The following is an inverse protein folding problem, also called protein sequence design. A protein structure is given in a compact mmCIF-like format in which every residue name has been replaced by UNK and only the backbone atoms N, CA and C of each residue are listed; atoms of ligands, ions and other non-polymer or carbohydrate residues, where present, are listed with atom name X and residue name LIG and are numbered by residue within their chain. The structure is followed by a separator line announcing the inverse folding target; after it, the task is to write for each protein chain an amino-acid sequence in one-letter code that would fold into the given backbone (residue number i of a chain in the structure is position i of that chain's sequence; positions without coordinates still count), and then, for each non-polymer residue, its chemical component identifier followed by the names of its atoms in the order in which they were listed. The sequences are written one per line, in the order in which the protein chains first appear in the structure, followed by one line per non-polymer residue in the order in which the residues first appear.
data_IF_781496079276
#
_entry.id   IF_781496079276
#
_cell.length_a   1.000
_cell.length_b   1.000
_cell.length_c   1.000
_cell.angle_alpha   90.00
_cell.angle_beta   90.00
_cell.angle_gamma   90.00
#
_symmetry.space_group_name_H-M   'P 1'
#
loop_
_entity.id
_entity.type
_entity.pdbx_description
1 polymer ?
#
# COMPACT_ATOMS: atom_id res chain seq x y z
N UNK A 1 -2.88 0.28 -1.19
CA UNK A 1 -1.91 0.51 -2.48
C UNK A 1 -1.73 1.96 -2.32
N UNK A 2 -0.45 2.42 -2.94
CA UNK A 2 -0.29 3.89 -3.16
C UNK A 2 -0.23 4.12 -4.56
N UNK A 3 -1.10 5.47 -4.95
CA UNK A 3 -0.73 5.59 -6.29
C UNK A 3 -0.47 7.15 -6.30
N UNK A 4 0.26 6.90 -7.72
CA UNK A 4 -0.01 8.18 -8.81
C UNK A 4 -0.57 7.94 -10.12
N UNK A 5 -1.65 8.68 -10.45
CA UNK A 5 -2.24 8.20 -11.41
C UNK A 5 -1.89 8.50 -12.52
N UNK A 6 -0.62 8.36 -13.16
CA UNK A 6 0.10 8.77 -14.37
C UNK A 6 1.22 8.48 -14.40
N UNK A 7 1.99 8.03 -12.92
CA UNK A 7 3.54 8.15 -12.84
C UNK A 7 3.87 6.38 -12.24
N UNK A 8 2.98 6.23 -11.23
CA UNK A 8 3.51 5.14 -10.51
C UNK A 8 2.51 4.15 -9.96
N UNK A 9 2.40 2.98 -9.10
CA UNK A 9 2.41 2.92 -7.86
C UNK A 9 3.24 2.17 -6.83
N UNK A 10 3.00 1.36 -5.77
CA UNK A 10 3.44 0.96 -4.96
C UNK A 10 2.45 0.10 -3.80
N UNK A 11 2.93 -1.23 -3.83
CA UNK A 11 2.33 -1.92 -2.53
C UNK A 11 2.95 -2.20 -1.80
N UNK A 12 2.32 -1.86 -0.38
CA UNK A 12 2.83 -2.05 0.37
C UNK A 12 2.08 -3.29 1.17
N UNK A 13 3.15 -4.17 2.42
CA UNK A 13 2.61 -5.32 2.88
C UNK A 13 3.29 -4.85 4.52
N UNK A 14 2.22 -4.51 5.76
CA UNK A 14 2.28 -4.58 6.76
C UNK A 14 1.79 -5.73 7.46
N UNK A 15 2.76 -6.60 8.22
CA UNK A 15 2.56 -7.29 9.08
C UNK A 15 3.16 -7.29 10.53
N UNK A 16 2.14 -6.41 11.84
CA UNK A 16 2.85 -6.11 12.98
C UNK A 16 3.77 -7.08 13.30
N UNK A 17 3.18 -8.28 13.85
CA UNK A 17 3.94 -9.49 14.37
C UNK A 17 4.97 -9.88 13.70
N UNK A 18 5.28 -9.21 12.48
CA UNK A 18 6.34 -9.97 11.71
C UNK A 18 7.40 -8.74 12.03
N UNK A 19 7.12 -7.77 11.73
CA UNK A 19 8.06 -7.06 11.52
C UNK A 19 7.65 -5.37 12.17
N UNK A 20 8.35 -4.50 12.58
CA UNK A 20 8.33 -3.25 13.15
C UNK A 20 7.96 -2.11 11.84
N UNK A 21 8.01 -2.52 10.92
CA UNK A 21 8.02 -1.62 9.68
C UNK A 21 7.60 -2.72 8.31
N UNK A 22 6.57 -2.03 7.44
CA UNK A 22 6.08 -2.14 6.22
C UNK A 22 7.11 -2.45 5.36
N UNK A 23 6.77 -3.46 4.20
CA UNK A 23 7.52 -3.72 3.40
C UNK A 23 7.07 -3.46 1.87
N UNK A 24 7.76 -3.40 1.16
CA UNK A 24 7.71 -3.04 -0.26
C UNK A 24 7.72 -4.24 -1.17
N UNK A 25 6.03 -4.43 -1.49
CA UNK A 25 5.86 -6.11 -2.09
C UNK A 25 5.68 -6.17 -3.76
N UNK A 26 5.61 -4.84 -4.14
CA UNK A 26 5.32 -4.47 -5.49
C UNK A 26 5.53 -2.99 -5.61
N UNK A 27 6.06 -2.55 -7.04
CA UNK A 27 5.84 -1.11 -7.51
C UNK A 27 6.10 -1.61 -9.18
N UNK A 28 5.79 -0.17 -9.78
CA UNK A 28 5.36 -0.19 -11.17
C UNK A 28 5.25 1.02 -11.48
N UNK A 29 5.74 1.49 -13.09
CA UNK A 29 5.43 2.86 -13.45
C UNK A 29 4.82 2.63 -14.87
N UNK A 30 4.34 3.61 -15.06
CA UNK A 30 3.18 3.68 -16.61
C UNK A 30 2.21 2.50 -16.75
N UNK A 31 2.30 1.66 -17.60
CA UNK A 31 1.72 0.41 -17.75
C UNK A 31 1.71 -0.89 -17.18
N UNK A 32 2.67 -0.72 -16.02
CA UNK A 32 3.36 -1.84 -14.88
C UNK A 32 2.48 -1.32 -13.99
N UNK A 33 2.35 0.20 -13.79
CA UNK A 33 1.51 0.71 -12.48
C UNK A 33 -0.07 0.65 -13.12
N UNK A 34 -0.50 0.98 -14.05
CA UNK A 34 -2.11 0.73 -14.57
C UNK A 34 -2.45 -0.92 -14.21
N UNK A 35 -1.37 -1.59 -14.29
CA UNK A 35 -1.73 -3.23 -13.96
C UNK A 35 -1.63 -3.56 -12.60
N UNK A 36 -1.06 -3.15 -11.96
CA UNK A 36 -0.98 -2.96 -10.33
C UNK A 36 -2.37 -2.72 -9.84
N UNK A 37 -2.16 -1.61 -9.87
CA UNK A 37 -4.09 -1.13 -9.69
C UNK A 37 -4.93 -1.97 -10.19
N UNK A 38 -4.69 -2.10 -11.46
CA UNK A 38 -5.93 -3.29 -11.24
C UNK A 38 -6.18 -4.72 -11.02
N UNK A 39 -5.19 -5.37 -11.00
CA UNK A 39 -4.76 -6.30 -9.65
C UNK A 39 -5.63 -5.88 -8.03
N UNK A 40 -4.61 -4.33 -7.69
CA UNK A 40 -5.20 -4.19 -6.52
C UNK A 40 -6.76 -4.13 -6.28
N UNK A 41 -7.52 -3.54 -7.33
CA UNK A 41 -9.43 -3.36 -7.24
C UNK A 41 -9.86 -4.63 -7.47
N UNK A 42 -9.11 -5.60 -8.18
CA UNK A 42 -9.52 -7.06 -8.38
C UNK A 42 -9.85 -7.58 -6.84
N UNK A 43 -8.73 -7.74 -5.96
CA UNK A 43 -8.70 -7.96 -4.64
C UNK A 43 -9.46 -7.61 -3.79
N UNK A 44 -9.83 -6.33 -3.92
CA UNK A 44 -10.61 -5.48 -2.99
C UNK A 44 -9.33 -4.82 -1.62
N UNK A 45 -8.35 -4.62 -2.51
CA UNK A 45 -7.81 -3.91 -1.78
C UNK A 45 -7.26 -2.58 -1.50
N UNK A 46 -7.27 -1.81 -0.59
CA UNK A 46 -7.72 -0.70 -0.67
C UNK A 46 -6.38 0.79 -1.43
N UNK A 47 -6.87 1.40 -2.18
CA UNK A 47 -5.95 2.07 -2.90
C UNK A 47 -5.80 3.83 -2.54
N UNK A 48 -4.42 4.21 -2.21
CA UNK A 48 -4.21 5.61 -1.85
C UNK A 48 -3.75 6.36 -2.43
N UNK A 49 -3.79 7.70 -2.89
CA UNK A 49 -3.54 8.61 -3.88
C UNK A 49 -2.25 9.17 -3.17
N UNK A 50 -1.04 9.37 -3.25
CA UNK A 50 -0.08 10.48 -2.58
C UNK A 50 1.21 10.34 -3.65
N UNK A 51 0.73 10.83 -4.62
CA UNK A 51 2.15 11.43 -5.46
C UNK A 51 3.24 11.48 -5.09
N UNK A 52 3.45 12.34 -4.40
CA UNK A 52 4.87 12.68 -3.62
C UNK A 52 5.56 11.14 -2.73
N UNK A 53 4.47 10.87 -2.42
CA UNK A 53 5.16 9.47 -1.24
C UNK A 53 5.50 8.38 -2.45
N UNK A 54 4.58 8.40 -3.58
CA UNK A 54 5.19 7.37 -4.37
C UNK A 54 6.23 7.69 -4.85
N UNK A 55 6.46 8.86 -5.41
CA UNK A 55 7.81 8.53 -6.03
C UNK A 55 9.18 8.78 -5.52
N UNK A 56 8.85 8.72 -3.79
CA UNK A 56 9.95 8.09 -2.73
C UNK A 56 10.16 7.33 -3.07
N UNK A 57 8.78 6.20 -2.70
CA UNK A 57 8.94 4.52 -2.49
C UNK A 57 9.20 4.00 -3.53
N UNK A 58 8.79 4.51 -4.75
CA UNK A 58 9.53 4.00 -6.35
C UNK A 58 11.22 3.46 -6.09
N UNK A 59 12.09 4.32 -5.38
CA UNK A 59 13.47 4.80 -5.25
C UNK A 59 13.77 3.59 -4.37
N UNK A 60 12.88 2.66 -3.50
CA UNK A 60 13.55 1.07 -2.33
C UNK A 60 13.32 -0.08 -3.91
N UNK A 61 14.00 -0.73 -2.98
CA UNK A 61 13.60 -2.09 -3.48
C UNK A 61 13.04 -3.18 -3.15
N UNK A 62 12.36 -4.00 -4.57
CA UNK A 62 11.09 -4.95 -3.54
C UNK A 62 12.12 -5.77 -2.48
N UNK A 63 10.67 -5.72 -1.64
CA UNK A 63 11.51 -6.70 0.18
C UNK A 63 11.96 -5.73 1.01
N UNK A 64 12.48 -4.45 0.53
CA UNK A 64 12.83 -3.48 1.50
C UNK A 64 12.22 -3.14 2.32
N UNK A 65 12.36 -2.83 3.59
CA UNK A 65 12.09 -1.99 4.60
C UNK A 65 11.61 -0.55 4.57
N UNK A 66 10.26 -0.11 4.97
CA UNK A 66 10.45 1.39 4.56
C UNK A 66 11.28 2.38 6.09
N UNK A 67 12.31 2.74 5.61
CA UNK A 67 13.38 3.91 5.82
C UNK A 67 12.98 4.60 7.19
N UNK A 68 13.19 4.50 8.35
CA UNK A 68 12.26 5.30 9.56
C UNK A 68 11.99 6.51 9.17
N UNK A 69 13.05 7.78 8.39
CA UNK A 69 12.47 8.80 7.94
C UNK A 69 11.20 9.26 6.93
N UNK A 70 10.75 7.37 6.52
CA UNK A 70 9.40 7.70 5.71
C UNK A 70 8.01 7.06 6.98
N UNK A 71 8.09 6.66 7.88
CA UNK A 71 7.41 6.22 9.09
C UNK A 71 6.34 6.69 9.40
N UNK A 72 6.30 8.03 9.31
CA UNK A 72 5.05 8.95 9.46
C UNK A 72 3.79 9.06 8.34
N UNK A 73 4.68 9.67 7.20
CA UNK A 73 3.76 9.58 5.96
C UNK A 73 2.89 7.84 5.53
N UNK A 74 4.04 7.09 5.69
CA UNK A 74 3.43 5.87 5.60
C UNK A 74 2.38 5.15 6.38
N UNK A 75 2.90 5.78 7.71
CA UNK A 75 1.89 5.06 8.82
C UNK A 75 0.23 6.26 8.66
N UNK A 76 0.28 6.91 8.04
CA UNK A 76 -0.99 7.64 8.00
C UNK A 76 -1.60 7.17 7.06
N UNK A 77 -0.81 6.41 5.66
CA UNK A 77 -1.83 5.98 4.98
C UNK A 77 -2.35 4.49 5.07
N UNK A 78 -1.25 3.36 5.88
CA UNK A 78 -1.42 2.35 6.43
C UNK A 78 -2.55 2.34 7.34
N UNK A 79 -3.05 3.25 8.04
CA UNK A 79 -3.55 3.33 9.38
C UNK A 79 -5.29 3.83 8.53
N UNK A 80 -5.31 4.86 7.40
CA UNK A 80 -6.59 4.84 6.76
C UNK A 80 -6.67 3.17 5.89
N UNK A 81 -6.04 2.85 5.24
CA UNK A 81 -6.18 1.51 4.66
C UNK A 81 -6.77 0.42 5.90
N UNK A 82 -6.12 0.41 6.83
CA UNK A 82 -6.52 -0.44 7.85
C UNK A 82 -7.75 -0.43 8.60
N UNK A 83 -8.00 0.88 8.70
CA UNK A 83 -9.77 1.24 9.27
C UNK A 83 -10.51 0.86 8.06
N UNK A 84 -10.22 0.95 6.72
CA UNK A 84 -10.99 0.58 5.53
C UNK A 84 -11.31 -0.80 5.95
N UNK A 85 -10.24 -1.78 6.45
CA UNK A 85 -10.26 -3.12 6.23
C UNK A 85 -11.23 -3.75 7.65
N UNK A 86 -10.74 -2.91 8.62
CA UNK A 86 -11.87 -3.33 9.73
C UNK A 86 -12.96 -3.18 9.61
N UNK A 87 -13.14 -2.07 8.89
CA UNK A 87 -14.98 -1.80 8.54
C UNK A 87 -15.64 -2.87 7.68
N UNK A 88 -14.83 -2.87 6.58
CA UNK A 88 -15.25 -4.55 5.90
C UNK A 88 -15.18 -5.42 6.54
N UNK A 89 -14.37 -5.79 7.14
CA UNK A 89 -14.62 -7.28 8.56
C UNK A 89 -15.73 -7.24 8.94
N UNK A 90 -16.23 -6.11 9.74
CA UNK A 90 -17.65 -6.32 10.62
C UNK A 90 -18.54 -6.18 10.01
N UNK A 91 -18.43 -5.37 8.58
CA UNK A 91 -20.16 -5.79 7.63
C UNK A 91 -19.51 -7.01 7.25
N UNK A 92 -18.92 -7.64 6.83
CA UNK A 92 -18.97 -9.20 5.91
C UNK A 92 -18.11 -10.69 6.71
N UNK A 93 -17.78 -9.81 8.11
CA UNK A 93 -17.33 -11.26 8.90
C UNK A 93 -18.83 -11.99 9.79
N UNK A 94 -19.54 -12.14 8.68
CA UNK A 94 -21.08 -12.79 9.52
C UNK A 94 -20.54 -14.39 10.15
N UNK A 95 -20.91 -14.10 11.06
CA UNK A 95 -20.98 -15.87 11.43
C UNK A 95 -19.62 -16.60 12.20
N UNK A 96 -18.37 -15.73 11.97
CA UNK A 96 -17.10 -15.85 12.38
C UNK A 96 -16.66 -15.24 13.86
#
# INVERSE_FOLDING_TARGET
MIKHPRKGAVALRYEPQKSSSPRVTAHGQGLMAERLIEEAKRHGIPIRENPDLVQILLQLDLGQEIPPSLYQAVAETLIFVYRLNEEWKKTHSIGS
#
